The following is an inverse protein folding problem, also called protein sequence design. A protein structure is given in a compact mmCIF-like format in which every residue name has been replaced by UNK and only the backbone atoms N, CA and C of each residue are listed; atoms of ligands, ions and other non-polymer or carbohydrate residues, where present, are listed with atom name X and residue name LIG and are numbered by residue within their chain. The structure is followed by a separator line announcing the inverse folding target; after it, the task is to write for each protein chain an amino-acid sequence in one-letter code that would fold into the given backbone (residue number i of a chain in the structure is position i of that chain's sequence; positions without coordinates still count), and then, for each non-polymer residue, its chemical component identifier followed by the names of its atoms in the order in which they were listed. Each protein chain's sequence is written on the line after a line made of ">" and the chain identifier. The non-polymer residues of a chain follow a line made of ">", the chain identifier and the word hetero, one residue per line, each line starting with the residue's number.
data_IF_715315129496
#
_entry.id   IF_715315129496
#
_cell.length_a   1.000
_cell.length_b   1.000
_cell.length_c   1.000
_cell.angle_alpha   90.00
_cell.angle_beta   90.00
_cell.angle_gamma   90.00
#
_symmetry.space_group_name_H-M   'P 1'
#
loop_
_entity.id
_entity.type
_entity.pdbx_description
1 polymer ?
#
# COMPACT_ATOMS: atom_id res chain seq x y z
N UNK A 1 29.72 7.24 26.28
CA UNK A 1 29.43 8.03 25.01
C UNK A 1 28.89 6.42 24.50
N UNK A 2 27.83 7.30 23.57
CA UNK A 2 26.86 6.10 22.92
C UNK A 2 27.68 6.12 21.27
N UNK A 3 27.96 5.13 21.10
CA UNK A 3 28.87 5.38 19.35
C UNK A 3 27.35 5.91 18.67
N UNK A 4 27.96 6.74 17.85
CA UNK A 4 27.04 7.32 16.59
C UNK A 4 27.42 6.28 15.73
N UNK A 5 25.56 5.56 15.77
CA UNK A 5 25.67 5.23 14.29
C UNK A 5 25.52 5.49 13.11
N UNK A 6 26.20 4.85 12.36
CA UNK A 6 26.19 5.38 10.65
C UNK A 6 25.87 4.63 10.04
N UNK A 7 25.48 4.85 8.84
CA UNK A 7 25.44 4.28 7.39
C UNK A 7 24.28 3.02 7.58
N UNK A 8 24.25 2.04 7.00
CA UNK A 8 23.28 0.92 6.99
C UNK A 8 22.69 0.30 8.34
N UNK A 9 23.22 0.42 9.65
CA UNK A 9 23.30 0.33 10.56
C UNK A 9 21.96 1.18 11.26
N UNK A 10 22.57 2.68 10.73
CA UNK A 10 20.96 4.12 11.27
C UNK A 10 19.92 3.75 10.54
N UNK A 11 20.39 3.26 9.35
CA UNK A 11 18.67 2.88 8.25
C UNK A 11 17.84 2.28 8.73
N UNK A 12 18.60 1.14 9.48
CA UNK A 12 18.09 -0.05 10.20
C UNK A 12 17.17 0.05 11.23
N UNK A 13 18.07 1.05 12.38
CA UNK A 13 17.69 1.13 13.41
C UNK A 13 16.31 1.84 12.87
N UNK A 14 16.19 3.10 12.11
CA UNK A 14 15.12 3.87 11.81
C UNK A 14 13.91 2.76 10.70
N UNK A 15 13.91 2.43 10.38
CA UNK A 15 13.09 1.35 10.00
C UNK A 15 12.72 0.46 10.98
N UNK A 16 13.42 -0.06 11.60
CA UNK A 16 12.39 -0.61 12.81
C UNK A 16 11.94 -0.39 14.01
N UNK A 17 12.63 1.20 14.09
CA UNK A 17 11.65 2.08 15.05
C UNK A 17 10.09 2.13 14.35
N UNK A 18 10.04 2.94 13.15
CA UNK A 18 9.52 3.36 11.84
C UNK A 18 9.37 2.34 10.74
N UNK A 19 8.01 1.22 11.23
CA UNK A 19 7.81 0.24 10.62
C UNK A 19 6.99 0.62 8.80
N UNK A 20 6.09 1.44 8.77
CA UNK A 20 5.56 2.23 8.21
C UNK A 20 6.76 2.53 6.62
N UNK A 21 8.10 3.29 7.50
CA UNK A 21 9.55 3.47 6.21
C UNK A 21 10.28 2.87 6.18
N UNK A 22 10.11 1.21 6.30
CA UNK A 22 10.59 0.19 6.28
C UNK A 22 10.03 -0.13 4.32
N UNK A 23 10.69 0.51 3.83
CA UNK A 23 10.61 0.78 2.24
C UNK A 23 11.67 0.13 1.34
N UNK A 24 11.69 -1.06 0.77
CA UNK A 24 12.42 -1.70 -0.29
C UNK A 24 12.48 -1.80 -1.54
N UNK A 25 13.48 -1.88 -2.01
CA UNK A 25 13.14 -2.23 -3.75
C UNK A 25 12.27 -4.45 -3.68
N UNK A 26 11.43 -4.24 -4.70
CA UNK A 26 11.32 -5.62 -5.12
C UNK A 26 12.51 -6.28 -6.14
N UNK A 27 13.25 -5.25 -6.84
CA UNK A 27 13.52 -5.99 -7.71
C UNK A 27 12.94 -6.80 -8.56
N UNK A 28 11.65 -6.13 -8.99
CA UNK A 28 11.01 -6.72 -9.74
C UNK A 28 11.71 -7.49 -11.13
N UNK A 29 12.29 -6.74 -12.03
CA UNK A 29 12.64 -6.98 -13.12
C UNK A 29 13.90 -8.55 -13.04
N UNK A 30 15.11 -8.31 -12.07
CA UNK A 30 15.91 -9.10 -11.75
C UNK A 30 14.88 -10.37 -11.23
N UNK A 31 13.96 -10.51 -10.06
CA UNK A 31 13.39 -11.71 -10.11
C UNK A 31 12.70 -12.39 -11.28
N UNK A 32 12.30 -11.55 -12.22
CA UNK A 32 11.42 -11.84 -13.25
C UNK A 32 12.94 -12.30 -14.50
N UNK A 33 13.90 -11.69 -14.59
CA UNK A 33 14.66 -12.21 -15.01
C UNK A 33 15.02 -13.96 -14.57
N UNK A 34 15.38 -13.83 -13.42
CA UNK A 34 15.62 -15.72 -12.85
C UNK A 34 14.82 -16.48 -12.97
N UNK A 35 13.16 -15.95 -13.37
CA UNK A 35 12.58 -16.87 -13.29
C UNK A 35 12.26 -17.16 -14.58
N UNK A 36 12.80 -16.56 -15.89
CA UNK A 36 12.90 -17.09 -17.01
C UNK A 36 13.58 -17.83 -17.46
N UNK A 37 14.92 -17.38 -16.42
CA UNK A 37 16.41 -18.48 -17.24
C UNK A 37 15.71 -19.76 -16.34
N UNK A 38 15.37 -19.67 -15.21
CA UNK A 38 14.98 -21.07 -14.52
C UNK A 38 13.72 -21.81 -15.61
N UNK A 39 12.27 -20.96 -15.96
CA UNK A 39 11.93 -21.43 -17.25
C UNK A 39 12.53 -21.94 -18.31
N UNK A 40 13.47 -21.26 -18.88
CA UNK A 40 14.38 -22.02 -20.20
C UNK A 40 14.76 -22.78 -19.90
N UNK A 41 15.70 -23.15 -18.35
CA UNK A 41 16.41 -24.46 -18.27
C UNK A 41 15.33 -25.64 -18.13
N UNK A 42 13.56 -25.93 -17.69
CA UNK A 42 13.22 -26.58 -17.59
C UNK A 42 12.61 -27.27 -18.94
N UNK A 43 12.45 -26.45 -19.82
CA UNK A 43 12.23 -26.43 -21.28
C UNK A 43 13.81 -27.46 -21.67
N UNK A 44 13.90 -27.06 -21.59
CA UNK A 44 15.50 -27.83 -21.75
C UNK A 44 15.21 -29.34 -21.53
N UNK A 45 15.59 -28.88 -19.82
CA UNK A 45 15.02 -30.43 -19.27
C UNK A 45 13.99 -31.54 -20.09
N UNK A 46 12.90 -30.98 -19.83
CA UNK A 46 11.45 -31.64 -20.20
C UNK A 46 11.76 -32.24 -21.92
N UNK A 47 12.57 -31.33 -22.62
CA UNK A 47 12.86 -31.68 -24.19
C UNK A 47 13.13 -32.82 -24.07
N UNK A 48 14.45 -32.82 -23.28
CA UNK A 48 15.72 -33.42 -22.96
C UNK A 48 15.56 -35.67 -22.47
N UNK A 49 14.56 -35.30 -21.60
CA UNK A 49 13.67 -36.32 -21.42
C UNK A 49 12.70 -36.78 -21.80
N UNK A 50 11.65 -36.04 -22.72
CA UNK A 50 10.62 -36.50 -23.86
C UNK A 50 11.74 -37.70 -24.81
N UNK A 51 12.95 -36.99 -25.18
CA UNK A 51 13.55 -37.22 -25.97
C UNK A 51 14.25 -38.66 -25.97
N UNK A 52 14.53 -39.07 -24.21
CA UNK A 52 15.42 -39.85 -23.87
C UNK A 52 14.31 -40.87 -23.81
N UNK A 53 12.93 -41.01 -22.97
CA UNK A 53 11.69 -41.58 -22.81
C UNK A 53 11.49 -42.00 -24.19
N UNK A 54 11.21 -41.45 -25.74
CA UNK A 54 10.93 -42.17 -26.39
C UNK A 54 11.93 -43.14 -26.94
N UNK A 55 13.40 -42.51 -26.93
CA UNK A 55 14.46 -43.86 -27.15
C UNK A 55 14.33 -45.17 -26.40
N UNK A 56 14.21 -44.85 -25.36
CA UNK A 56 14.10 -45.89 -23.96
C UNK A 56 12.76 -46.96 -24.84
N UNK A 57 11.47 -46.35 -25.21
CA UNK A 57 10.47 -47.19 -25.47
C UNK A 57 10.70 -47.93 -27.07
N UNK A 58 11.55 -47.74 -27.71
CA UNK A 58 12.13 -47.94 -28.75
C UNK A 58 12.58 -49.14 -28.85
N UNK A 59 13.38 -49.31 -27.28
CA UNK A 59 14.78 -50.13 -27.15
C UNK A 59 14.31 -51.34 -26.44
N UNK A 60 13.95 -52.58 -26.49
CA UNK A 60 13.76 -53.90 -26.07
C UNK A 60 14.29 -54.13 -24.64
N UNK A 61 14.77 -53.12 -23.88
CA UNK A 61 15.48 -53.43 -22.46
C UNK A 61 15.29 -52.60 -21.86
N UNK A 62 14.84 -51.23 -22.45
CA UNK A 62 14.68 -50.35 -21.39
C UNK A 62 12.89 -49.64 -21.93
N UNK A 63 12.11 -50.13 -22.35
CA UNK A 63 10.90 -50.11 -22.54
C UNK A 63 9.92 -50.33 -21.29
N UNK A 64 10.39 -50.54 -20.41
CA UNK A 64 9.82 -50.27 -19.13
C UNK A 64 9.86 -49.83 -18.10
N UNK A 65 11.36 -48.88 -18.41
CA UNK A 65 11.60 -47.77 -17.19
C UNK A 65 10.26 -46.64 -17.16
N UNK A 66 9.52 -46.09 -18.62
CA UNK A 66 8.63 -45.30 -18.17
C UNK A 66 7.44 -45.77 -17.83
N UNK A 67 7.16 -47.33 -17.20
CA UNK A 67 6.03 -47.90 -17.20
C UNK A 67 6.28 -48.23 -14.96
N UNK A 68 7.69 -48.49 -15.01
CA UNK A 68 7.96 -48.50 -13.57
C UNK A 68 9.04 -47.97 -12.62
N UNK A 69 8.71 -47.43 -11.64
CA UNK A 69 9.68 -46.62 -11.24
C UNK A 69 10.97 -47.44 -10.97
N UNK A 70 11.07 -48.60 -10.56
CA UNK A 70 11.72 -49.30 -10.24
C UNK A 70 13.08 -49.51 -10.89
N UNK A 71 12.45 -50.05 -12.47
CA UNK A 71 12.98 -49.94 -13.52
C UNK A 71 14.20 -49.21 -14.15
N UNK A 72 13.23 -47.43 -13.72
CA UNK A 72 14.15 -46.09 -13.95
C UNK A 72 14.70 -45.96 -13.24
N UNK A 73 15.18 -46.43 -11.92
CA UNK A 73 16.37 -45.55 -10.94
C UNK A 73 17.47 -46.84 -10.87
N UNK A 74 17.46 -48.14 -11.80
CA UNK A 74 18.58 -48.82 -11.84
C UNK A 74 19.52 -48.39 -13.22
N UNK A 75 20.72 -48.76 -12.95
CA UNK A 75 21.86 -48.57 -13.62
C UNK A 75 21.04 -49.63 -14.97
N UNK A 76 21.51 -49.15 -16.47
CA UNK A 76 21.60 -50.25 -17.51
C UNK A 76 22.84 -50.82 -17.41
N UNK A 77 22.84 -52.11 -18.46
CA UNK A 77 24.20 -52.92 -19.05
C UNK A 77 25.34 -52.56 -19.13
N UNK A 78 24.95 -50.46 -19.36
CA UNK A 78 26.15 -49.71 -19.46
C UNK A 78 26.40 -49.14 -18.55
N UNK A 79 25.81 -49.25 -17.34
CA UNK A 79 25.93 -48.73 -16.04
C UNK A 79 25.48 -47.04 -16.12
N UNK A 80 24.92 -47.06 -17.26
CA UNK A 80 24.40 -45.09 -17.27
C UNK A 80 22.50 -45.40 -16.61
N UNK A 81 21.97 -44.28 -16.00
CA UNK A 81 20.75 -43.96 -15.17
C UNK A 81 20.23 -42.62 -16.09
N UNK A 82 20.64 -42.19 -17.13
CA UNK A 82 20.65 -41.07 -17.78
C UNK A 82 19.57 -39.93 -17.59
N UNK A 83 18.25 -41.38 -17.46
CA UNK A 83 16.48 -40.63 -17.45
C UNK A 83 16.42 -40.37 -16.02
N UNK A 84 17.04 -41.24 -15.06
CA UNK A 84 16.35 -40.86 -13.86
C UNK A 84 17.40 -39.69 -13.06
N UNK A 85 18.13 -39.21 -14.10
CA UNK A 85 19.63 -38.23 -13.86
C UNK A 85 18.96 -36.98 -14.25
N UNK A 86 18.11 -37.27 -15.20
CA UNK A 86 17.61 -36.11 -15.95
C UNK A 86 16.44 -35.79 -15.01
N UNK A 87 15.67 -36.62 -14.68
CA UNK A 87 14.63 -36.16 -13.74
C UNK A 87 15.04 -35.91 -12.58
N UNK A 88 15.84 -36.08 -11.72
CA UNK A 88 16.91 -35.55 -10.49
C UNK A 88 16.76 -34.00 -10.98
N UNK A 89 17.39 -33.74 -12.23
CA UNK A 89 17.78 -32.09 -12.49
C UNK A 89 16.51 -31.48 -12.62
N UNK A 90 15.36 -32.48 -13.32
CA UNK A 90 14.24 -31.46 -13.11
C UNK A 90 13.07 -31.22 -11.72
N UNK A 91 13.42 -32.37 -11.01
CA UNK A 91 12.97 -32.40 -9.54
C UNK A 91 13.39 -31.18 -9.18
N UNK A 92 15.01 -30.58 -8.95
CA UNK A 92 15.80 -29.72 -8.85
C UNK A 92 15.43 -28.53 -8.71
N UNK A 93 15.68 -28.14 -10.00
CA UNK A 93 15.40 -26.87 -10.96
C UNK A 93 14.09 -26.28 -10.30
N UNK A 94 13.05 -27.42 -10.73
CA UNK A 94 11.01 -27.37 -10.76
C UNK A 94 10.85 -26.56 -9.51
N UNK A 95 11.67 -27.16 -8.21
CA UNK A 95 11.35 -26.68 -6.94
C UNK A 95 12.10 -25.40 -6.68
N UNK A 96 13.25 -24.97 -7.18
CA UNK A 96 13.02 -23.52 -7.25
C UNK A 96 12.56 -22.84 -8.05
N UNK A 97 12.26 -23.07 -9.24
CA UNK A 97 11.51 -22.02 -9.71
C UNK A 97 9.99 -21.86 -9.36
N UNK A 98 9.30 -23.04 -8.38
CA UNK A 98 8.14 -23.23 -7.89
C UNK A 98 8.43 -22.02 -6.76
N UNK A 99 9.22 -22.09 -6.39
CA UNK A 99 9.67 -21.50 -4.56
C UNK A 99 9.44 -19.87 -5.31
N UNK A 100 10.07 -19.53 -5.88
CA UNK A 100 10.85 -18.23 -6.60
C UNK A 100 9.22 -17.63 -7.14
N UNK A 101 8.41 -18.63 -7.71
CA UNK A 101 7.63 -17.96 -8.32
C UNK A 101 6.14 -17.71 -7.44
N UNK A 102 6.76 -18.68 -6.05
CA UNK A 102 5.50 -17.99 -5.19
C UNK A 102 5.48 -16.84 -4.80
N UNK A 103 7.38 -16.69 -4.13
CA UNK A 103 7.64 -15.58 -3.86
C UNK A 103 7.31 -14.36 -4.22
N UNK A 104 7.48 -13.86 -5.40
CA UNK A 104 6.98 -13.61 -6.28
C UNK A 104 5.34 -13.18 -6.90
N UNK A 105 4.51 -14.03 -6.67
CA UNK A 105 3.03 -13.56 -6.68
C UNK A 105 3.09 -13.43 -5.35
N UNK A 106 3.36 -13.59 -3.99
CA UNK A 106 3.29 -12.99 -3.01
C UNK A 106 3.81 -11.43 -2.86
N UNK A 107 4.98 -11.38 -3.24
CA UNK A 107 5.61 -9.97 -3.84
C UNK A 107 4.44 -9.24 -4.38
N UNK A 108 3.68 -9.56 -5.43
CA UNK A 108 3.17 -9.11 -6.54
C UNK A 108 1.63 -7.93 -5.77
N UNK A 109 1.32 -9.09 -4.89
CA UNK A 109 -0.17 -8.14 -4.15
C UNK A 109 0.32 -7.82 -3.04
N UNK A 110 1.44 -6.75 -3.00
CA UNK A 110 1.89 -5.85 -1.88
C UNK A 110 2.10 -4.30 -2.93
N UNK A 111 0.83 -3.53 -2.12
CA UNK A 111 0.62 -2.42 -2.48
C UNK A 111 2.09 -1.78 -2.36
N UNK A 112 2.69 -0.55 -3.12
CA UNK A 112 3.65 -0.14 -3.24
C UNK A 112 3.52 0.74 -1.64
N UNK A 113 4.69 1.63 -1.17
CA UNK A 113 4.60 2.67 0.09
C UNK A 113 3.77 3.63 -0.79
N UNK A 114 2.85 4.79 0.15
CA UNK A 114 2.56 5.90 -0.05
C UNK A 114 3.39 7.11 -0.22
N UNK A 115 3.26 8.16 -1.00
CA UNK A 115 3.90 9.31 -1.72
C UNK A 115 4.37 9.76 -0.45
N UNK A 116 3.34 10.29 0.26
CA UNK A 116 4.03 10.82 1.82
C UNK A 116 5.34 10.28 2.40
N UNK A 117 5.54 8.99 2.38
CA UNK A 117 5.99 7.88 3.42
C UNK A 117 7.55 7.97 2.50
N UNK A 118 7.22 7.92 1.13
CA UNK A 118 8.61 7.47 0.48
C UNK A 118 9.61 8.90 -0.13
N UNK A 119 8.39 10.32 0.49
CA UNK A 119 9.13 11.81 0.22
C UNK A 119 9.65 11.91 1.38
N UNK A 120 9.06 11.62 2.43
CA UNK A 120 9.65 11.58 3.96
C UNK A 120 11.20 10.81 4.30
N UNK A 121 10.83 9.84 3.58
CA UNK A 121 12.06 8.92 4.02
C UNK A 121 13.32 9.27 3.15
N UNK A 122 12.84 9.57 1.78
CA UNK A 122 14.03 10.83 1.09
C UNK A 122 14.57 11.28 1.61
N UNK A 123 13.69 12.82 2.50
CA UNK A 123 14.29 13.54 2.70
C UNK A 123 15.26 13.65 4.24
N UNK A 124 14.47 12.16 4.98
CA UNK A 124 15.58 12.02 6.23
C UNK A 124 17.00 11.16 5.63
N UNK A 125 17.05 10.84 5.24
CA UNK A 125 18.44 10.30 4.22
C UNK A 125 19.31 11.69 3.55
N UNK A 126 18.59 12.95 3.09
CA UNK A 126 19.21 13.70 2.71
C UNK A 126 19.63 14.84 3.77
N UNK A 127 18.75 14.73 4.69
CA UNK A 127 19.10 15.79 5.67
C UNK A 127 20.05 15.80 6.94
N UNK A 128 20.83 16.68 6.82
CA UNK A 128 22.05 16.99 7.78
C UNK A 128 21.96 16.59 9.19
N UNK A 129 20.55 16.38 9.98
CA UNK A 129 21.09 16.20 11.19
C UNK A 129 20.17 15.18 11.51
N UNK A 130 19.89 14.45 10.66
CA UNK A 130 18.73 13.09 10.48
C UNK A 130 20.06 12.21 9.74
N UNK A 131 20.10 11.06 8.55
CA UNK A 131 20.24 10.65 8.26
C UNK A 131 21.96 11.05 6.88
N UNK A 132 21.64 12.12 6.96
CA UNK A 132 23.30 12.85 6.80
C UNK A 132 23.83 12.24 5.87
N UNK A 133 23.60 11.64 4.91
CA UNK A 133 23.89 10.91 3.47
C UNK A 133 24.78 9.56 3.99
N UNK A 134 23.91 8.91 4.87
CA UNK A 134 24.65 7.62 5.34
C UNK A 134 24.99 6.69 4.51
N UNK A 135 24.19 6.61 3.15
CA UNK A 135 25.56 5.60 1.65
C UNK A 135 25.87 6.39 1.29
N UNK A 136 27.18 5.78 0.84
CA UNK A 136 28.25 6.49 -0.01
C UNK A 136 28.17 6.03 -1.55
N UNK A 137 28.09 4.44 -1.50
CA UNK A 137 28.37 3.67 -2.85
C UNK A 137 27.11 3.89 -3.68
N UNK A 138 26.95 2.91 -4.75
CA UNK A 138 25.73 2.89 -5.88
C UNK A 138 24.92 2.54 -5.32
N UNK A 139 24.72 1.67 -3.90
CA UNK A 139 23.86 1.77 -3.24
C UNK A 139 23.10 3.29 -2.09
N UNK A 140 23.77 4.37 -2.57
CA UNK A 140 23.11 5.74 -2.01
C UNK A 140 21.53 6.06 -3.19
N UNK A 141 21.48 5.09 -4.76
CA UNK A 141 20.75 5.42 -5.02
C UNK A 141 19.36 4.44 -4.81
N UNK A 142 19.61 3.71 -4.51
CA UNK A 142 18.73 2.54 -3.81
C UNK A 142 17.13 2.93 -3.22
N UNK A 143 17.02 4.31 -3.24
CA UNK A 143 15.62 4.90 -3.27
C UNK A 143 15.40 6.05 -4.07
N UNK A 144 16.21 5.90 -5.51
CA UNK A 144 15.87 7.22 -6.63
C UNK A 144 14.22 6.72 -7.39
N UNK A 145 14.23 8.28 -7.56
CA UNK A 145 12.76 8.63 -7.96
C UNK A 145 12.91 7.51 -9.33
N UNK A 146 13.67 7.16 -10.17
CA UNK A 146 13.80 5.95 -11.40
C UNK A 146 12.90 4.52 -10.93
N UNK A 147 13.34 4.27 -9.49
CA UNK A 147 12.85 3.09 -9.23
C UNK A 147 11.51 2.87 -8.34
N UNK A 148 10.50 3.86 -8.38
CA UNK A 148 9.24 4.62 -7.66
C UNK A 148 8.45 3.38 -7.74
N UNK A 149 8.57 2.71 -9.42
CA UNK A 149 7.40 1.37 -9.58
C UNK A 149 7.96 0.13 -9.00
N UNK A 150 9.10 0.04 -8.49
CA UNK A 150 10.07 -1.23 -7.87
C UNK A 150 9.83 -0.86 -6.23
N UNK A 151 9.22 -0.45 -5.46
CA UNK A 151 9.01 0.02 -4.15
C UNK A 151 7.83 -1.05 -3.43
N UNK A 152 8.34 -1.71 -2.23
CA UNK A 152 7.22 -2.29 -1.74
C UNK A 152 7.98 -1.84 -0.12
N UNK A 153 6.06 -1.42 0.44
CA UNK A 153 6.54 -1.29 1.83
C UNK A 153 5.89 -2.11 2.73
N UNK A 154 7.12 -2.90 4.01
CA UNK A 154 7.38 -3.74 4.77
C UNK A 154 5.28 -3.57 5.38
N UNK A 155 4.77 -2.45 6.12
CA UNK A 155 3.68 -2.32 6.70
C UNK A 155 3.29 -0.93 5.75
N UNK A 156 2.50 -0.92 4.94
CA UNK A 156 1.42 0.22 4.54
C UNK A 156 0.46 1.20 5.37
N UNK A 157 0.97 2.08 5.66
CA UNK A 157 0.12 3.35 6.14
C UNK A 157 -1.48 3.33 5.86
N UNK A 158 -2.16 2.75 5.96
CA UNK A 158 -3.63 2.57 5.12
C UNK A 158 -4.19 4.20 4.89
N UNK A 159 -4.80 3.85 3.35
CA UNK A 159 -4.12 5.22 2.56
C UNK A 159 -5.54 6.46 3.46
N UNK A 160 -4.73 7.63 3.76
CA UNK A 160 -6.09 8.23 4.76
C UNK A 160 -6.90 8.83 3.63
N UNK A 161 -8.14 8.76 3.47
CA UNK A 161 -9.32 9.20 2.93
C UNK A 161 -8.83 11.02 1.86
N UNK A 162 -9.06 11.07 0.68
CA UNK A 162 -8.87 12.50 0.08
C UNK A 162 -9.12 13.51 0.74
N UNK A 163 -9.77 14.11 2.24
CA UNK A 163 -10.16 14.74 2.69
C UNK A 163 -9.22 14.68 3.86
N UNK A 164 -8.47 13.67 4.83
CA UNK A 164 -7.17 13.46 5.57
C UNK A 164 -5.81 13.60 4.84
N UNK A 165 -5.81 13.77 3.43
CA UNK A 165 -4.76 14.11 2.88
C UNK A 165 -4.63 15.09 2.62
N UNK A 166 -5.65 15.76 2.23
CA UNK A 166 -5.89 18.11 2.51
C UNK A 166 -5.52 18.08 3.66
N UNK A 167 -6.08 17.64 4.61
CA UNK A 167 -6.37 17.88 6.08
C UNK A 167 -3.97 18.27 6.80
N UNK A 168 -4.09 16.70 6.28
CA UNK A 168 -2.52 16.57 6.44
C UNK A 168 -1.92 17.50 6.26
N UNK A 169 -1.62 17.80 4.95
CA UNK A 169 -0.87 18.18 3.93
C UNK A 169 -1.01 20.14 4.01
N UNK A 170 -2.24 20.35 4.74
CA UNK A 170 -2.31 22.27 5.09
C UNK A 170 -2.10 21.98 6.93
N UNK A 171 -2.51 21.30 7.77
CA UNK A 171 -2.58 21.49 8.92
C UNK A 171 -1.11 21.08 9.46
N UNK A 172 -0.36 19.53 9.19
CA UNK A 172 0.75 19.22 9.65
C UNK A 172 1.81 20.76 9.34
N UNK A 173 1.98 20.92 8.56
CA UNK A 173 3.22 22.59 8.24
C UNK A 173 2.92 23.98 8.99
N UNK A 174 1.66 23.72 9.18
CA UNK A 174 1.03 24.96 10.03
C UNK A 174 1.00 24.81 11.57
N UNK A 175 0.86 23.75 11.95
CA UNK A 175 0.87 22.88 13.22
C UNK A 175 2.15 23.05 13.95
N UNK A 176 3.46 22.84 12.74
CA UNK A 176 4.58 22.38 13.27
C UNK A 176 5.30 23.99 13.41
N UNK A 177 4.62 24.91 12.42
CA UNK A 177 5.16 26.37 12.26
C UNK A 177 4.95 26.98 13.61
N UNK A 178 3.68 26.86 14.40
CA UNK A 178 2.70 27.20 15.20
C UNK A 178 3.61 26.99 16.50
N UNK A 179 3.14 25.36 16.83
CA UNK A 179 3.02 25.10 18.02
C UNK A 179 4.45 24.17 18.43
N UNK A 180 4.97 23.62 17.40
CA UNK A 180 6.09 22.68 17.36
C UNK A 180 7.42 23.54 18.20
N UNK A 181 7.18 24.20 18.67
CA UNK A 181 8.79 24.64 19.66
C UNK A 181 8.00 24.50 21.09
N UNK A 182 6.90 24.34 21.40
CA UNK A 182 6.73 24.08 23.09
C UNK A 182 5.93 23.07 23.66
N UNK A 183 5.49 21.58 22.62
CA UNK A 183 4.73 20.75 23.10
C UNK A 183 5.89 19.71 22.92
N UNK A 184 6.68 19.62 22.21
CA UNK A 184 7.36 18.04 22.35
C UNK A 184 9.14 18.08 22.92
N UNK A 185 8.98 17.00 23.81
CA UNK A 185 10.32 16.88 24.21
C UNK A 185 10.84 15.89 23.19
N UNK A 186 12.09 16.39 22.36
CA UNK A 186 13.11 16.32 21.38
C UNK A 186 13.27 14.26 21.94
N UNK A 187 13.12 13.41 21.35
CA UNK A 187 13.58 12.15 21.50
C UNK A 187 15.44 11.95 21.08
N UNK A 188 16.11 11.73 21.90
CA UNK A 188 17.33 12.81 22.34
C UNK A 188 18.41 11.98 20.66
N UNK A 189 17.91 11.09 20.22
CA UNK A 189 18.19 10.23 19.14
C UNK A 189 18.25 10.15 17.61
N UNK A 190 16.29 10.72 17.16
CA UNK A 190 16.05 11.21 16.33
C UNK A 190 15.01 12.38 16.21
N UNK A 191 15.35 13.59 15.50
CA UNK A 191 14.45 14.67 15.41
C UNK A 191 13.42 13.91 14.70
N UNK A 192 12.80 13.29 14.75
CA UNK A 192 11.23 12.88 13.65
C UNK A 192 10.19 12.64 15.10
N UNK A 193 9.64 13.95 15.03
CA UNK A 193 8.23 14.04 15.93
C UNK A 193 6.97 12.97 15.23
N UNK A 194 7.42 11.96 15.49
CA UNK A 194 6.38 11.16 15.45
C UNK A 194 5.38 11.97 16.25
N UNK A 195 4.09 12.22 15.38
CA UNK A 195 3.14 12.72 15.69
C UNK A 195 1.98 11.59 15.45
N UNK A 196 1.52 10.85 16.75
CA UNK A 196 0.97 9.38 17.58
C UNK A 196 0.03 9.40 16.12
N UNK A 197 -0.37 8.48 15.49
CA UNK A 197 -0.83 8.60 14.46
C UNK A 197 -2.40 8.69 14.62
N UNK A 198 -2.21 7.70 15.53
CA UNK A 198 -3.97 7.82 16.46
C UNK A 198 -4.35 8.86 17.06
N UNK A 199 -3.26 10.17 17.59
CA UNK A 199 -4.24 11.07 18.16
C UNK A 199 -4.34 12.11 16.62
N UNK A 200 -3.74 12.09 15.64
CA UNK A 200 -3.96 12.59 14.24
C UNK A 200 -5.62 12.12 13.77
N UNK A 201 -5.47 10.98 13.77
CA UNK A 201 -6.96 10.35 13.10
C UNK A 201 -8.41 10.47 13.97
N UNK A 202 -7.57 10.67 15.60
CA UNK A 202 -8.84 10.92 16.39
C UNK A 202 -8.94 12.38 16.37
N UNK A 203 -8.24 13.48 16.17
CA UNK A 203 -8.77 14.46 15.56
C UNK A 203 -9.37 14.81 14.43
N UNK A 204 -8.98 13.87 13.41
CA UNK A 204 -9.69 13.61 12.39
C UNK A 204 -11.33 13.11 12.07
N UNK A 205 -11.61 12.55 13.65
CA UNK A 205 -13.00 11.09 13.34
C UNK A 205 -13.76 12.49 14.38
N UNK A 206 -13.30 13.70 15.07
CA UNK A 206 -13.71 14.13 15.87
C UNK A 206 -13.97 15.52 15.03
N UNK A 207 -13.45 15.97 14.23
CA UNK A 207 -13.88 16.95 13.43
C UNK A 207 -14.70 16.72 12.15
N UNK A 208 -14.56 15.42 11.27
CA UNK A 208 -15.44 14.77 10.78
C UNK A 208 -16.59 14.84 11.50
N UNK A 209 -16.92 14.10 12.64
CA UNK A 209 -18.03 14.27 13.44
C UNK A 209 -18.75 16.00 14.08
N UNK A 210 -18.26 16.94 14.06
CA UNK A 210 -18.23 18.19 14.49
C UNK A 210 -19.10 18.82 12.76
N UNK A 211 -18.13 18.58 12.10
CA UNK A 211 -18.51 19.45 10.48
C UNK A 211 -20.11 18.85 10.14
N UNK A 212 -20.29 17.11 10.39
CA UNK A 212 -21.37 16.50 10.32
C UNK A 212 -22.45 17.03 10.84
N UNK A 213 -22.33 17.30 12.33
CA UNK A 213 -23.51 17.91 13.12
C UNK A 213 -23.99 19.45 12.81
N UNK A 214 -22.75 20.15 12.58
CA UNK A 214 -22.66 21.59 12.36
C UNK A 214 -23.43 22.04 11.22
N UNK A 215 -22.82 21.65 9.78
CA UNK A 215 -23.37 21.94 8.50
C UNK A 215 -25.14 21.85 8.74
N UNK A 216 -25.61 20.80 9.13
CA UNK A 216 -27.37 20.55 9.35
C UNK A 216 -28.23 21.79 10.28
N UNK A 217 -27.48 21.95 10.95
CA UNK A 217 -28.12 23.23 12.21
C UNK A 217 -27.32 24.56 11.20
N UNK A 218 -26.59 24.49 11.03
CA UNK A 218 -26.31 26.17 10.06
C UNK A 218 -27.19 26.08 8.50
N UNK A 219 -27.76 24.97 8.21
CA UNK A 219 -28.81 25.47 7.34
C UNK A 219 -29.86 25.38 7.78
N UNK A 220 -30.71 25.22 8.87
CA UNK A 220 -31.50 25.87 9.75
C UNK A 220 -31.74 27.01 10.23
N UNK A 221 -30.10 27.90 10.87
CA UNK A 221 -30.20 29.32 10.86
C UNK A 221 -29.85 29.89 9.73
N UNK A 222 -29.23 29.34 8.72
CA UNK A 222 -29.49 30.30 7.88
C UNK A 222 -31.19 30.07 7.17
N UNK A 223 -31.72 29.36 6.66
CA UNK A 223 -33.39 29.55 6.48
C UNK A 223 -34.28 30.28 7.32
N UNK A 224 -33.61 30.33 8.70
CA UNK A 224 -34.49 31.41 9.15
C UNK A 224 -34.56 33.15 9.40
N UNK A 225 -33.08 33.61 8.76
CA UNK A 225 -32.85 34.60 8.48
C UNK A 225 -33.15 34.97 7.09
N UNK A 226 -33.49 34.10 6.24
CA UNK A 226 -34.11 34.59 4.67
C UNK A 226 -35.86 34.23 4.93
N UNK A 227 -36.13 35.74 4.64
CA UNK A 227 -37.60 35.68 4.31
C UNK A 227 -38.25 35.55 2.71
N UNK A 228 -37.78 35.47 1.44
CA UNK A 228 -38.13 35.27 0.30
C UNK A 228 -38.29 33.74 0.22
N UNK A 229 -39.13 33.22 -0.66
CA UNK A 229 -39.34 32.15 -0.78
C UNK A 229 -38.71 31.15 -1.82
N UNK A 230 -38.21 32.39 -2.79
CA UNK A 230 -37.34 31.58 -3.99
C UNK A 230 -36.07 31.04 -3.22
N UNK A 231 -35.29 32.40 -2.48
CA UNK A 231 -33.89 32.19 -2.07
C UNK A 231 -33.74 30.94 -0.94
N UNK A 232 -35.10 30.65 0.00
CA UNK A 232 -35.04 29.69 0.86
C UNK A 232 -35.19 28.28 -0.33
N UNK A 233 -35.73 28.35 -1.09
CA UNK A 233 -35.71 26.75 -2.20
C UNK A 233 -34.30 26.69 -2.66
N UNK A 234 -33.26 28.39 -2.85
CA UNK A 234 -32.09 27.93 -3.57
C UNK A 234 -30.93 27.48 -2.46
N UNK A 235 -31.59 27.66 -1.29
CA UNK A 235 -30.72 27.75 -0.24
C UNK A 235 -30.77 26.05 0.20
N UNK A 236 -32.07 25.46 0.07
CA UNK A 236 -31.99 24.02 0.17
C UNK A 236 -31.18 23.30 -0.24
N UNK A 237 -31.63 23.68 -2.05
CA UNK A 237 -31.06 22.80 -2.58
C UNK A 237 -29.45 22.73 -2.68
N UNK A 238 -28.99 23.98 -2.38
CA UNK A 238 -27.25 24.19 -2.01
C UNK A 238 -26.82 23.93 -0.88
N UNK A 239 -27.37 23.65 0.44
CA UNK A 239 -27.29 22.77 1.38
C UNK A 239 -27.16 21.39 1.48
N UNK A 240 -28.27 20.71 0.79
CA UNK A 240 -28.33 19.79 0.29
C UNK A 240 -27.35 19.12 -0.38
N UNK A 241 -27.13 19.78 -1.41
CA UNK A 241 -25.82 19.21 -2.48
C UNK A 241 -24.49 19.71 -1.05
N UNK A 242 -23.97 20.16 -0.50
CA UNK A 242 -22.94 20.30 0.12
C UNK A 242 -23.12 18.99 0.92
N UNK A 243 -24.24 19.36 1.55
CA UNK A 243 -24.49 17.92 2.88
C UNK A 243 -23.92 16.55 2.20
N UNK A 244 -24.83 16.54 1.03
CA UNK A 244 -24.60 15.09 0.42
C UNK A 244 -23.05 14.57 0.12
N UNK A 245 -22.49 15.79 -0.32
CA UNK A 245 -21.05 16.20 -0.98
C UNK A 245 -19.83 15.77 0.25
N UNK A 246 -20.32 16.66 1.11
CA UNK A 246 -19.12 16.35 2.62
C UNK A 246 -19.61 15.16 3.48
N UNK A 247 -20.76 14.55 3.25
CA UNK A 247 -20.92 12.87 3.58
C UNK A 247 -20.70 11.74 2.73
N UNK A 248 -20.19 11.99 1.04
CA UNK A 248 -19.77 11.14 0.89
C UNK A 248 -18.26 11.35 0.75
N UNK A 249 -17.64 12.41 0.97
CA UNK A 249 -15.91 12.63 0.95
C UNK A 249 -15.53 12.30 2.39
N UNK A 250 -16.08 12.64 3.46
CA UNK A 250 -15.86 13.04 4.93
C UNK A 250 -16.23 11.45 5.12
N UNK A 251 -17.02 11.06 4.78
CA UNK A 251 -17.59 9.93 5.96
C UNK A 251 -17.51 8.45 5.15
N UNK A 252 -16.77 8.55 3.57
CA UNK A 252 -16.60 7.06 3.29
C UNK A 252 -18.19 6.58 2.86
N UNK A 253 -19.01 7.19 3.36
CA UNK A 253 -20.34 5.85 3.08
C UNK A 253 -20.70 6.01 1.70
N UNK A 254 -21.41 4.33 2.04
CA UNK A 254 -21.80 4.00 1.15
C UNK A 254 -22.72 4.74 0.04
N UNK A 255 -22.71 4.82 -1.27
CA UNK A 255 -24.31 5.14 -2.43
C UNK A 255 -25.33 5.21 -1.28
N UNK A 256 -25.92 4.23 -1.12
CA UNK A 256 -26.97 3.60 -0.22
C UNK A 256 -27.27 4.99 1.14
N UNK A 257 -26.40 4.90 1.91
CA UNK A 257 -26.24 5.45 3.23
C UNK A 257 -26.60 7.34 3.01
N UNK A 258 -25.20 7.71 1.89
CA UNK A 258 -25.70 8.97 1.51
C UNK A 258 -27.15 9.28 1.01
N UNK A 259 -27.63 8.51 0.14
CA UNK A 259 -28.71 8.87 -0.46
C UNK A 259 -30.01 8.90 0.77
N UNK A 260 -30.05 8.27 1.66
CA UNK A 260 -30.68 7.87 3.14
C UNK A 260 -30.47 8.95 4.04
N UNK A 261 -29.57 9.36 4.19
CA UNK A 261 -29.18 10.63 5.13
C UNK A 261 -29.68 11.94 4.18
N UNK A 262 -29.14 11.64 2.98
CA UNK A 262 -29.70 13.46 2.36
C UNK A 262 -30.67 13.33 2.05
N UNK A 263 -32.30 11.81 1.77
CA UNK A 263 -33.79 12.26 1.91
C UNK A 263 -33.95 12.67 3.42
N UNK A 264 -33.23 11.90 4.58
CA UNK A 264 -33.89 12.94 5.66
C UNK A 264 -33.57 13.77 6.20
N UNK A 265 -32.59 14.48 5.71
CA UNK A 265 -31.78 15.74 5.70
C UNK A 265 -32.87 16.87 5.52
N UNK A 266 -32.95 16.39 3.68
CA UNK A 266 -34.04 17.10 2.90
C UNK A 266 -35.50 16.86 3.34
N UNK A 267 -36.10 16.34 4.51
CA UNK A 267 -37.72 15.87 5.03
C UNK A 267 -37.44 17.24 5.86
N UNK A 268 -36.54 17.25 6.63
CA UNK A 268 -36.43 18.02 7.90
C UNK A 268 -36.05 19.36 7.28
N UNK A 269 -35.54 19.79 6.24
CA UNK A 269 -35.49 21.04 5.79
C UNK A 269 -37.55 21.95 5.03
N UNK A 270 -37.74 20.77 4.37
CA UNK A 270 -39.13 20.83 3.67
C UNK A 270 -39.83 21.27 4.61
N UNK A 271 -40.12 20.46 5.74
CA UNK A 271 -40.84 20.88 7.58
C UNK A 271 -40.85 22.09 7.73
N UNK A 272 -39.28 22.31 8.14
CA UNK A 272 -39.01 24.00 8.30
C UNK A 272 -39.73 25.04 7.35
N UNK A 273 -39.04 24.66 6.17
CA UNK A 273 -39.55 25.84 4.80
C UNK A 273 -41.49 25.68 5.36
N UNK A 274 -42.32 24.49 5.22
CA UNK A 274 -43.37 24.68 5.54
C UNK A 274 -44.00 25.71 6.66
N UNK A 275 -43.43 25.30 7.56
CA UNK A 275 -43.69 25.73 8.83
C UNK A 275 -43.45 27.24 8.99
N UNK A 276 -42.63 27.79 8.40
CA UNK A 276 -42.51 29.02 8.05
C UNK A 276 -42.82 29.76 7.44
N UNK A 277 -44.25 29.31 6.25
CA UNK A 277 -44.29 29.91 5.35
C UNK A 277 -45.96 29.81 5.66
N UNK A 278 -46.20 29.73 7.18
CA UNK A 278 -47.71 30.03 8.03
C UNK A 278 -47.79 30.66 8.50
N UNK A 279 -46.72 31.52 8.84
CA UNK A 279 -46.30 33.06 9.49
C UNK A 279 -46.54 33.93 8.68
N UNK A 280 -47.72 34.69 7.60
CA UNK A 280 -48.23 35.64 7.27
C UNK A 280 -48.77 36.37 8.16
N UNK A 281 -48.52 37.20 8.39
CA UNK A 281 -49.35 38.75 9.14
C UNK A 281 -50.02 39.46 8.00
#
# INVERSE_FOLDING_TARGET
>A
MSETIEGYPQIAQFMSEHKELGILRRFGELNMLTLLHLQAELMHLEEAYSRLSEADEKSSSRAYRSRDWWSLTQLDCNGNREQWDLLLQIRETLDKYNRQLRQQIWLADRLGPNDYDLSFFRDWLKHPRMGNFPLRGIDRKAWDPIYDHDFIAIQRRTSVDPFSRWFINIIIPKFHSLIGHRITTPLPRTEITNYKESILLKILDVLRTVLACLLPVSCIVVLYFVTSMRARLGILIGFTAIFSLCLSLVTGATRIEVFAATSAFAAVQIVFLSGNSGQIP
#
